data_IF_562130143654
#
_entry.id   IF_562130143654
#
_cell.length_a   1.000
_cell.length_b   1.000
_cell.length_c   1.000
_cell.angle_alpha   90.00
_cell.angle_beta   90.00
_cell.angle_gamma   90.00
#
_symmetry.space_group_name_H-M   'P 1'
#
loop_
_entity.id
_entity.type
_entity.pdbx_description
1 polymer ?
#
# COMPACT_ATOMS: atom_id res chain seq x y z
N UNK A 1 4.35 39.46 23.76
CA UNK A 1 5.35 38.74 23.98
C UNK A 1 5.11 37.11 24.29
N UNK A 2 4.23 36.89 24.43
CA UNK A 2 3.75 35.32 24.86
C UNK A 2 3.50 34.76 23.58
N UNK A 3 2.80 35.62 22.72
CA UNK A 3 2.03 35.58 21.16
C UNK A 3 3.10 35.03 19.90
N UNK A 4 3.76 35.79 20.07
CA UNK A 4 5.02 36.01 19.08
C UNK A 4 5.78 34.61 19.26
N UNK A 5 6.06 33.48 20.38
CA UNK A 5 6.46 32.42 20.35
C UNK A 5 5.67 30.84 20.15
N UNK A 6 4.26 31.25 20.18
CA UNK A 6 3.30 30.64 19.82
C UNK A 6 3.80 30.01 18.55
N UNK A 7 3.82 30.66 17.30
CA UNK A 7 3.73 30.04 16.17
C UNK A 7 4.78 28.70 15.88
N UNK A 8 6.08 29.55 16.56
CA UNK A 8 7.94 28.54 16.78
C UNK A 8 7.68 27.20 17.21
N UNK A 9 7.00 27.06 19.02
CA UNK A 9 6.21 26.36 19.46
C UNK A 9 5.59 25.21 18.72
N UNK A 10 4.32 25.46 18.32
CA UNK A 10 3.77 25.09 16.93
C UNK A 10 4.12 24.44 16.11
N UNK A 11 5.34 24.85 15.67
CA UNK A 11 6.15 24.66 14.17
C UNK A 11 7.23 23.33 14.86
N UNK A 12 7.84 23.78 16.01
CA UNK A 12 8.81 22.53 16.24
C UNK A 12 7.97 21.39 16.92
N UNK A 13 6.72 21.55 17.39
CA UNK A 13 6.08 20.70 17.84
C UNK A 13 5.68 19.45 16.36
N UNK A 14 5.16 20.47 15.56
CA UNK A 14 4.89 20.04 14.29
C UNK A 14 6.03 18.66 13.61
N UNK A 15 7.49 19.78 13.23
CA UNK A 15 8.66 18.74 12.54
C UNK A 15 8.72 17.64 13.85
N UNK A 16 8.55 17.99 14.97
CA UNK A 16 8.69 16.50 16.07
C UNK A 16 7.73 15.25 15.23
N UNK A 17 6.42 15.35 15.69
CA UNK A 17 5.59 14.69 14.81
C UNK A 17 5.76 14.10 13.62
N UNK A 18 6.22 15.01 12.53
CA UNK A 18 6.62 14.53 11.44
C UNK A 18 7.54 13.44 11.63
N UNK A 19 8.23 13.83 12.37
CA UNK A 19 9.39 13.36 12.32
C UNK A 19 9.74 11.61 13.34
N UNK A 20 8.91 11.30 13.92
CA UNK A 20 8.03 10.70 14.77
C UNK A 20 7.30 9.82 13.80
N UNK A 21 6.84 9.84 12.53
CA UNK A 21 5.83 9.43 11.49
C UNK A 21 6.44 8.69 10.56
N UNK A 22 8.14 9.55 9.65
CA UNK A 22 9.01 9.24 9.37
C UNK A 22 9.85 7.87 9.89
N UNK A 23 10.29 8.06 11.10
CA UNK A 23 10.93 7.10 12.20
C UNK A 23 9.71 5.60 12.18
N UNK A 24 8.91 5.83 12.21
CA UNK A 24 7.90 4.83 12.21
C UNK A 24 7.88 3.93 10.79
N UNK A 25 7.71 5.24 10.13
CA UNK A 25 7.46 4.17 8.40
C UNK A 25 9.37 3.19 7.74
N UNK A 26 10.32 4.34 8.32
CA UNK A 26 11.26 3.72 7.96
C UNK A 26 11.73 2.63 8.71
N UNK A 27 11.36 2.50 10.04
CA UNK A 27 12.07 1.24 11.00
C UNK A 27 10.91 0.12 11.38
N UNK A 28 9.97 0.02 10.34
CA UNK A 28 8.74 -0.99 10.14
C UNK A 28 9.80 -2.41 10.44
N UNK A 29 9.61 -3.45 10.74
CA UNK A 29 9.72 -4.52 11.39
C UNK A 29 9.87 -5.48 10.01
N UNK A 30 10.63 -5.87 9.27
CA UNK A 30 9.91 -6.85 8.33
C UNK A 30 9.94 -8.13 8.66
N UNK A 31 9.04 -8.78 9.08
CA UNK A 31 9.67 -10.44 9.80
C UNK A 31 8.68 -11.21 7.84
N UNK A 32 9.69 -12.43 7.96
CA UNK A 32 9.23 -13.51 7.14
C UNK A 32 8.23 -14.60 7.62
N UNK A 33 7.49 -14.92 6.63
CA UNK A 33 6.39 -16.19 6.53
C UNK A 33 6.55 -16.88 6.18
N UNK A 34 6.64 -18.09 5.88
CA UNK A 34 6.77 -19.42 4.99
C UNK A 34 4.88 -20.14 5.21
N UNK A 35 4.42 -20.34 4.23
CA UNK A 35 3.44 -20.80 3.77
C UNK A 35 3.08 -21.12 2.22
N UNK A 36 2.01 -21.72 1.96
CA UNK A 36 1.55 -22.77 0.77
C UNK A 36 0.67 -21.50 0.35
N UNK A 37 1.08 -21.09 -1.39
CA UNK A 37 -0.01 -20.14 -2.08
C UNK A 37 -1.26 -21.05 -2.12
N UNK A 38 -2.74 -20.39 -2.02
CA UNK A 38 -3.98 -21.15 -2.12
C UNK A 38 -4.62 -20.56 -2.78
N UNK A 39 -4.29 -19.25 -3.57
CA UNK A 39 -5.21 -18.81 -4.64
C UNK A 39 -3.98 -17.39 -5.20
N UNK A 40 -4.51 -17.10 -6.56
CA UNK A 40 -3.34 -16.61 -7.16
C UNK A 40 -4.80 -15.10 -7.86
N UNK A 41 -4.41 -13.92 -7.87
CA UNK A 41 -5.92 -13.15 -8.89
C UNK A 41 -5.09 -12.10 -8.81
N UNK A 42 -6.20 -11.67 -10.34
CA UNK A 42 -4.94 -10.66 -11.29
C UNK A 42 -6.36 -9.68 -11.38
N UNK A 43 -5.97 -8.33 -11.25
CA UNK A 43 -6.69 -7.22 -11.12
C UNK A 43 -6.09 -6.30 -12.51
N UNK A 44 -6.73 -6.36 -13.58
CA UNK A 44 -6.09 -5.53 -15.02
C UNK A 44 -5.98 -4.18 -14.95
N UNK A 45 -5.40 -3.52 -15.26
CA UNK A 45 -4.85 -2.16 -14.92
C UNK A 45 -6.11 -1.37 -15.84
N UNK A 46 -7.24 -0.19 -14.93
CA UNK A 46 -8.23 0.15 -16.02
C UNK A 46 -8.10 1.58 -15.75
N UNK A 47 -8.56 2.08 -16.74
CA UNK A 47 -8.99 3.86 -17.00
C UNK A 47 -9.88 3.75 -17.38
N UNK A 48 -10.42 5.22 -16.49
CA UNK A 48 -12.10 5.44 -16.45
C UNK A 48 -12.06 7.22 -16.99
N UNK A 49 -12.64 7.59 -18.05
CA UNK A 49 -12.74 9.44 -17.97
C UNK A 49 -14.13 9.48 -17.91
N UNK A 50 -14.54 10.68 -17.12
CA UNK A 50 -15.84 11.17 -16.85
C UNK A 50 -15.61 12.58 -17.56
N UNK A 51 -16.84 12.71 -18.35
CA UNK A 51 -17.42 14.23 -18.33
C UNK A 51 -18.04 14.73 -17.93
N UNK A 52 -18.39 15.95 -17.65
CA UNK A 52 -19.44 16.86 -16.90
C UNK A 52 -19.30 18.14 -17.11
N UNK A 53 -20.48 18.55 -17.40
CA UNK A 53 -20.33 19.67 -17.45
C UNK A 53 -20.95 20.99 -15.61
N UNK A 54 -20.47 21.60 -16.10
CA UNK A 54 -20.31 22.79 -14.48
C UNK A 54 -20.09 24.04 -14.85
N UNK A 55 -21.18 24.90 -14.14
CA UNK A 55 -21.69 26.37 -14.07
C UNK A 55 -20.89 26.93 -13.10
N UNK A 56 -20.05 27.82 -13.63
CA UNK A 56 -19.43 28.37 -12.71
C UNK A 56 -20.23 29.56 -11.57
N UNK A 57 -19.68 30.62 -10.73
CA UNK A 57 -20.68 31.32 -9.92
C UNK A 57 -21.13 32.69 -10.80
N UNK A 58 -19.62 32.90 -12.08
CA UNK A 58 -20.59 33.87 -12.86
C UNK A 58 -21.28 33.53 -13.64
N UNK A 59 -21.99 32.25 -14.00
CA UNK A 59 -22.85 31.87 -15.37
C UNK A 59 -22.35 30.97 -16.27
N UNK A 60 -20.86 31.03 -16.13
CA UNK A 60 -20.32 30.28 -17.49
C UNK A 60 -19.88 28.76 -17.46
N UNK A 61 -20.56 28.57 -18.40
CA UNK A 61 -20.47 26.56 -19.03
C UNK A 61 -19.42 26.31 -19.36
N UNK A 62 -18.91 25.55 -18.83
CA UNK A 62 -17.38 24.57 -18.53
C UNK A 62 -17.91 23.21 -18.38
N UNK A 63 -16.87 22.73 -19.15
CA UNK A 63 -16.77 21.06 -19.05
C UNK A 63 -15.03 20.63 -18.39
N UNK A 64 -15.54 19.78 -17.25
CA UNK A 64 -14.78 19.02 -16.25
C UNK A 64 -14.89 17.58 -16.68
N UNK A 65 -13.47 17.61 -16.97
CA UNK A 65 -13.22 16.22 -17.30
C UNK A 65 -12.07 15.60 -15.94
N UNK A 66 -12.98 14.30 -15.69
CA UNK A 66 -12.22 13.66 -14.31
C UNK A 66 -11.35 12.13 -15.21
N UNK A 67 -10.28 11.94 -14.62
CA UNK A 67 -9.57 10.96 -15.06
C UNK A 67 -9.47 10.21 -13.59
N UNK A 68 -9.65 8.57 -13.88
CA UNK A 68 -9.58 7.68 -12.49
C UNK A 68 -8.40 6.46 -13.51
N UNK A 69 -7.54 6.61 -12.78
CA UNK A 69 -6.86 5.16 -13.41
C UNK A 69 -6.37 4.66 -11.91
N UNK A 70 -6.48 2.97 -12.16
CA UNK A 70 -6.30 2.08 -11.09
C UNK A 70 -4.58 0.93 -12.22
N UNK A 71 -3.70 1.08 -11.10
CA UNK A 71 -2.65 0.28 -12.01
C UNK A 71 -2.73 -1.32 -11.86
N UNK A 72 -2.31 -2.17 -12.68
CA UNK A 72 -2.30 -3.24 -12.34
C UNK A 72 -1.52 -4.17 -11.23
N UNK A 73 -2.47 -4.68 -10.72
CA UNK A 73 -2.44 -5.84 -9.44
C UNK A 73 -1.99 -7.06 -9.57
N UNK A 74 -1.37 -7.93 -9.73
CA UNK A 74 -0.67 -9.07 -9.19
C UNK A 74 -0.78 -9.90 -7.82
N UNK A 75 -2.00 -10.40 -7.37
CA UNK A 75 -2.31 -10.86 -6.07
C UNK A 75 -1.91 -12.18 -5.57
N UNK A 76 -1.15 -12.82 -4.83
CA UNK A 76 -1.00 -14.03 -4.31
C UNK A 76 -1.37 -14.31 -3.01
N UNK A 77 -2.77 -15.26 -2.67
CA UNK A 77 -3.28 -15.46 -1.21
C UNK A 77 -2.14 -16.97 -0.48
N UNK A 78 -1.55 -16.32 0.67
CA UNK A 78 -0.81 -17.26 1.09
C UNK A 78 -1.71 -17.89 2.08
N UNK A 79 -1.47 -19.30 2.35
CA UNK A 79 -2.07 -19.91 3.98
C UNK A 79 -0.43 -20.49 4.87
N UNK A 80 -0.26 -19.56 6.14
CA UNK A 80 0.57 -20.04 6.66
C UNK A 80 0.05 -21.65 7.49
N UNK A 81 1.30 -22.21 8.07
CA UNK A 81 1.07 -23.73 8.86
C UNK A 81 -0.16 -23.45 9.77
N UNK A 82 -0.07 -22.07 10.59
CA UNK A 82 -0.99 -21.70 11.75
C UNK A 82 -2.40 -21.29 11.23
N UNK A 83 -2.71 -21.52 9.70
CA UNK A 83 -3.70 -21.42 9.27
C UNK A 83 -4.52 -19.66 9.13
N UNK A 84 -3.37 -18.85 9.37
CA UNK A 84 -3.27 -17.76 9.10
C UNK A 84 -3.13 -17.27 7.15
N UNK A 85 -4.49 -16.44 6.68
CA UNK A 85 -4.45 -15.94 5.11
C UNK A 85 -4.11 -14.71 5.05
N UNK A 86 -2.91 -15.03 3.90
CA UNK A 86 -1.77 -13.41 4.02
C UNK A 86 -2.28 -13.20 2.45
N UNK A 87 -2.89 -11.81 2.46
CA UNK A 87 -2.73 -11.33 0.94
C UNK A 87 -1.27 -10.77 0.18
N UNK A 88 -0.91 -11.07 0.09
CA UNK A 88 0.66 -10.57 -0.64
C UNK A 88 0.33 -9.75 -2.09
N UNK A 89 0.75 -8.73 -2.67
CA UNK A 89 1.17 -8.02 -3.69
C UNK A 89 2.51 -8.33 -4.76
N UNK A 90 2.59 -8.78 -5.28
CA UNK A 90 3.66 -9.68 -6.41
C UNK A 90 4.01 -8.96 -7.69
N UNK A 91 4.96 -9.15 -7.85
CA UNK A 91 5.35 -8.49 -9.39
C UNK A 91 5.10 -10.14 -9.81
N UNK A 92 4.73 -9.10 -11.57
CA UNK A 92 4.65 -9.95 -12.74
C UNK A 92 5.40 -11.32 -12.84
N UNK A 93 6.75 -11.41 -13.00
CA UNK A 93 7.49 -12.29 -13.17
C UNK A 93 7.08 -13.69 -11.90
N UNK A 94 7.16 -13.37 -10.92
CA UNK A 94 7.08 -13.78 -9.82
C UNK A 94 5.04 -14.47 -10.13
N UNK A 95 4.31 -13.65 -10.21
CA UNK A 95 3.02 -14.05 -10.63
C UNK A 95 2.86 -15.40 -10.93
N UNK A 96 3.64 -15.45 -13.00
CA UNK A 96 3.35 -15.98 -13.42
C UNK A 96 4.35 -17.19 -13.47
N UNK A 97 4.99 -17.39 -12.64
CA UNK A 97 6.03 -18.46 -12.63
C UNK A 97 5.62 -19.32 -10.55
N UNK A 98 5.32 -18.24 -10.35
CA UNK A 98 4.45 -19.35 -9.04
C UNK A 98 3.32 -20.08 -8.72
N UNK A 99 3.03 -21.47 -8.55
CA UNK A 99 1.61 -22.12 -8.93
C UNK A 99 1.33 -22.14 -7.64
N UNK A 100 -0.46 -22.80 -7.93
CA UNK A 100 -1.11 -22.77 -6.67
C UNK A 100 -0.17 -24.04 -5.75
N UNK A 101 -0.06 -24.26 -4.39
CA UNK A 101 0.42 -25.32 -3.85
C UNK A 101 1.73 -24.89 -3.45
N UNK A 102 2.64 -24.40 -4.52
CA UNK A 102 3.79 -23.95 -3.85
C UNK A 102 4.02 -23.04 -2.52
N UNK A 103 5.37 -23.79 -2.32
CA UNK A 103 5.36 -23.20 -0.69
C UNK A 103 6.54 -22.07 -0.97
N UNK A 104 5.84 -20.92 -0.35
CA UNK A 104 6.67 -19.62 -0.68
C UNK A 104 7.00 -18.97 0.71
N UNK A 105 7.99 -17.54 0.54
CA UNK A 105 8.48 -17.28 1.72
C UNK A 105 7.82 -15.72 1.26
N UNK A 106 6.83 -15.09 2.59
CA UNK A 106 6.54 -13.83 2.34
C UNK A 106 6.88 -12.77 3.18
N UNK A 107 7.79 -12.07 3.17
CA UNK A 107 8.87 -10.80 3.72
C UNK A 107 6.85 -10.06 4.01
N UNK A 108 6.75 -9.45 5.24
CA UNK A 108 5.89 -9.07 5.72
C UNK A 108 6.29 -7.40 6.84
N UNK A 109 5.58 -6.71 6.58
CA UNK A 109 6.50 -5.59 6.86
C UNK A 109 5.37 -4.78 7.99
N UNK A 110 5.91 -4.47 8.92
CA UNK A 110 4.82 -4.22 10.07
C UNK A 110 5.58 -2.91 10.81
N UNK A 111 4.56 -1.78 10.61
CA UNK A 111 4.75 -0.19 11.07
C UNK A 111 4.95 -0.69 12.40
N UNK A 112 5.84 0.23 12.99
CA UNK A 112 6.10 -0.42 15.01
C UNK A 112 5.52 0.55 15.69
N UNK A 113 4.68 1.42 15.33
CA UNK A 113 3.52 2.08 15.90
C UNK A 113 1.90 1.95 15.13
N UNK A 114 2.35 2.14 14.00
CA UNK A 114 0.67 1.67 13.40
C UNK A 114 0.49 0.69 12.98
N UNK A 115 1.16 -0.32 13.24
CA UNK A 115 0.61 -2.20 12.78
C UNK A 115 0.21 -2.73 12.11
N UNK A 116 0.01 -1.57 11.00
CA UNK A 116 -0.71 -1.74 9.69
C UNK A 116 0.70 -3.23 8.92
N UNK A 117 -0.15 -4.23 8.66
CA UNK A 117 0.73 -4.86 7.75
C UNK A 117 0.72 -5.00 6.37
N UNK A 118 2.08 -5.29 5.62
CA UNK A 118 1.68 -4.92 4.22
C UNK A 118 3.02 -6.35 3.72
N UNK A 119 2.29 -7.21 3.10
CA UNK A 119 3.45 -8.09 2.43
C UNK A 119 3.92 -6.76 1.53
N UNK A 120 5.48 -7.44 1.69
CA UNK A 120 6.36 -6.81 0.16
C UNK A 120 7.62 -7.42 -0.65
N UNK A 121 7.50 -8.71 -0.37
CA UNK A 121 8.06 -9.33 -0.83
C UNK A 121 7.56 -10.51 -1.00
N UNK A 122 7.25 -11.37 -1.97
CA UNK A 122 7.10 -13.18 -2.26
C UNK A 122 7.91 -13.66 -2.94
N UNK A 123 8.91 -14.47 -1.86
CA UNK A 123 10.06 -15.60 -2.69
C UNK A 123 10.05 -16.79 -2.55
N UNK A 124 10.08 -18.05 -3.57
CA UNK A 124 10.00 -18.98 -3.74
C UNK A 124 10.59 -19.85 -3.07
N UNK A 125 10.63 -20.69 -1.79
CA UNK A 125 11.59 -21.36 -0.94
C UNK A 125 11.90 -22.48 -1.99
N UNK A 126 13.48 -22.70 -2.21
CA UNK A 126 13.69 -23.49 -2.99
C UNK A 126 14.57 -24.20 -2.02
N UNK A 127 14.00 -25.59 -1.80
CA UNK A 127 14.46 -26.70 -0.52
C UNK A 127 15.60 -27.89 -1.52
#
# INVERSE_FOLDING_TARGET
MFLDYLPHTLGVFLILLISLLITDFVFGTTYYVTGNIIEKHYIPSSSEVGVGTSINPSGQMGVVTTTSSSSEKFIIIIRTPEGEIINATSTSDLYFTLEKGDNVEAGIVIGRLTKIRHATKVTKKID
#
